data_IF_558906553966
#
_entry.id   IF_558906553966
#
_cell.length_a   1.000
_cell.length_b   1.000
_cell.length_c   1.000
_cell.angle_alpha   90.00
_cell.angle_beta   90.00
_cell.angle_gamma   90.00
#
_symmetry.space_group_name_H-M   'P 1'
#
loop_
_entity.id
_entity.type
_entity.pdbx_description
1 polymer ?
#
# COMPACT_ATOMS: atom_id res chain seq x y z
N UNK A 1 -17.69 9.32 1.10
CA UNK A 1 -18.20 10.14 0.01
C UNK A 1 -19.33 11.66 -0.07
N UNK A 2 -19.89 11.47 0.58
CA UNK A 2 -20.57 12.63 0.65
C UNK A 2 -19.67 13.85 0.12
N UNK A 3 -18.24 13.77 1.05
CA UNK A 3 -17.67 14.96 1.18
C UNK A 3 -16.73 15.15 -0.47
N UNK A 4 -16.61 14.12 -0.96
CA UNK A 4 -16.10 14.44 -2.36
C UNK A 4 -16.96 14.48 -3.69
N UNK A 5 -18.61 13.93 -2.93
CA UNK A 5 -19.49 14.84 -4.24
C UNK A 5 -19.47 16.55 -4.00
N UNK A 6 -19.48 16.93 -2.48
CA UNK A 6 -19.56 18.20 -2.25
C UNK A 6 -18.62 19.51 -3.16
N UNK A 7 -17.13 18.86 -2.90
CA UNK A 7 -15.85 19.08 -3.44
C UNK A 7 -16.23 19.28 -5.17
N UNK A 8 -16.69 18.07 -5.40
CA UNK A 8 -16.41 17.94 -6.80
C UNK A 8 -17.57 18.86 -7.22
N UNK A 9 -18.94 18.88 -7.08
CA UNK A 9 -20.08 20.11 -6.93
C UNK A 9 -19.39 21.31 -6.90
N UNK A 10 -18.71 21.54 -6.27
CA UNK A 10 -18.35 23.24 -6.20
C UNK A 10 -17.10 23.46 -7.06
N UNK A 11 -16.48 22.86 -6.84
CA UNK A 11 -15.45 22.49 -7.81
C UNK A 11 -15.74 23.06 -9.79
N UNK A 12 -16.69 21.64 -9.88
CA UNK A 12 -17.28 21.97 -11.28
C UNK A 12 -18.25 23.21 -11.20
N UNK A 13 -19.01 24.07 -10.83
CA UNK A 13 -19.74 25.42 -10.80
C UNK A 13 -18.83 26.35 -10.53
N UNK A 14 -17.40 26.67 -10.17
CA UNK A 14 -16.48 27.77 -9.55
C UNK A 14 -15.88 26.97 -11.40
N UNK A 15 -15.55 25.78 -12.36
CA UNK A 15 -14.08 26.07 -13.55
C UNK A 15 -15.56 25.85 -14.41
N UNK A 16 -16.42 26.28 -14.69
CA UNK A 16 -17.37 26.23 -15.98
C UNK A 16 -17.00 26.50 -17.54
N UNK A 17 -15.78 27.22 -17.13
CA UNK A 17 -14.82 28.34 -18.30
C UNK A 17 -14.03 27.56 -19.01
N UNK A 18 -13.35 26.19 -17.99
CA UNK A 18 -12.11 25.26 -18.87
C UNK A 18 -12.23 24.28 -18.73
N UNK A 19 -11.54 23.78 -20.07
CA UNK A 19 -11.34 22.24 -20.35
C UNK A 19 -10.88 21.69 -18.48
N UNK A 20 -10.56 22.24 -17.87
CA UNK A 20 -10.20 21.92 -15.82
C UNK A 20 -11.84 21.17 -15.62
N UNK A 21 -13.05 21.94 -15.91
CA UNK A 21 -13.99 21.29 -15.09
C UNK A 21 -14.80 20.18 -15.95
N UNK A 22 -14.40 19.33 -16.40
CA UNK A 22 -14.66 17.80 -17.38
C UNK A 22 -14.05 17.20 -16.73
N UNK A 23 -12.85 16.97 -15.71
CA UNK A 23 -12.16 16.09 -14.95
C UNK A 23 -13.16 15.93 -13.71
N UNK A 24 -13.60 16.55 -12.78
CA UNK A 24 -14.56 16.42 -11.64
C UNK A 24 -15.79 15.55 -12.27
N UNK A 25 -16.21 15.82 -13.15
CA UNK A 25 -17.82 15.50 -13.80
C UNK A 25 -17.17 13.70 -14.03
N UNK A 26 -16.01 13.63 -15.30
CA UNK A 26 -15.98 12.37 -14.82
C UNK A 26 -15.56 11.33 -14.10
N UNK A 27 -14.80 11.56 -12.81
CA UNK A 27 -14.59 11.20 -12.01
C UNK A 27 -15.95 11.04 -10.91
N UNK A 28 -17.19 12.06 -11.23
CA UNK A 28 -18.40 11.89 -10.04
C UNK A 28 -19.04 10.73 -10.97
N UNK A 29 -19.24 10.64 -12.56
CA UNK A 29 -19.26 9.79 -13.03
C UNK A 29 -19.43 7.87 -13.11
N UNK A 30 -17.92 8.06 -13.31
CA UNK A 30 -17.79 6.76 -12.73
C UNK A 30 -17.10 5.97 -11.67
N UNK A 31 -17.36 7.49 -10.31
CA UNK A 31 -17.68 6.83 -8.82
C UNK A 31 -19.17 6.40 -8.94
N UNK A 32 -20.16 7.31 -9.37
CA UNK A 32 -21.44 6.76 -9.14
C UNK A 32 -21.67 5.59 -9.74
N UNK A 33 -20.76 5.25 -11.14
CA UNK A 33 -21.27 3.79 -11.68
C UNK A 33 -20.23 2.86 -11.09
N UNK A 34 -19.07 3.08 -10.17
CA UNK A 34 -18.59 2.11 -9.41
C UNK A 34 -19.28 1.80 -8.08
N UNK A 35 -20.00 2.96 -7.14
CA UNK A 35 -20.80 2.95 -5.99
C UNK A 35 -22.06 1.89 -6.39
N UNK A 36 -22.70 2.22 -7.12
CA UNK A 36 -23.75 1.15 -7.50
C UNK A 36 -23.87 -0.39 -6.66
N UNK A 37 -22.29 -1.27 -7.42
CA UNK A 37 -22.20 -2.33 -6.78
C UNK A 37 -21.43 -2.64 -5.47
N UNK A 38 -20.87 -1.63 -5.43
CA UNK A 38 -20.41 -1.42 -4.04
C UNK A 38 -21.53 -1.54 -2.23
N UNK A 39 -22.85 -0.50 -2.78
CA UNK A 39 -24.14 -0.31 -2.13
C UNK A 39 -24.38 -1.85 -2.19
N UNK A 40 -24.91 -2.52 -3.32
CA UNK A 40 -25.48 -3.55 -3.68
C UNK A 40 -24.89 -4.34 -2.95
N UNK A 41 -23.78 -4.87 -2.81
CA UNK A 41 -22.75 -5.77 -1.91
C UNK A 41 -23.13 -5.46 -0.48
N UNK A 42 -23.16 -4.34 -0.26
CA UNK A 42 -23.16 -4.62 1.31
C UNK A 42 -24.36 -5.19 2.15
N UNK A 43 -25.76 -4.63 0.93
CA UNK A 43 -26.56 -5.08 1.19
C UNK A 43 -27.17 -7.12 1.00
N UNK A 44 -26.43 -7.57 0.61
CA UNK A 44 -26.10 -9.07 0.13
C UNK A 44 -25.04 -9.57 0.93
N UNK A 45 -25.13 -10.85 1.10
CA UNK A 45 -23.75 -11.89 1.92
C UNK A 45 -22.95 -12.57 0.89
N UNK A 46 -22.47 -13.20 1.26
CA UNK A 46 -21.22 -14.68 0.65
C UNK A 46 -20.82 -14.71 -1.09
N UNK A 47 -21.03 -15.12 -1.86
CA UNK A 47 -20.53 -14.85 -2.80
C UNK A 47 -21.26 -13.90 -3.98
N UNK A 48 -22.58 -13.39 -3.48
CA UNK A 48 -22.77 -12.69 -4.23
C UNK A 48 -22.31 -11.16 -3.61
N UNK A 49 -22.22 -11.06 -2.50
CA UNK A 49 -21.39 -9.54 -2.60
C UNK A 49 -20.25 -9.89 -2.80
N UNK A 50 -19.50 -10.74 -2.69
CA UNK A 50 -17.93 -11.00 -3.49
C UNK A 50 -18.00 -10.50 -5.00
N UNK A 51 -18.92 -11.22 -5.83
CA UNK A 51 -19.12 -10.68 -6.97
C UNK A 51 -19.68 -9.56 -6.99
N UNK A 52 -20.07 -8.86 -6.44
CA UNK A 52 -20.53 -7.29 -6.93
C UNK A 52 -19.42 -6.50 -6.65
N UNK A 53 -18.71 -6.68 -6.05
CA UNK A 53 -17.65 -6.18 -5.01
C UNK A 53 -16.21 -6.37 -5.88
N UNK A 54 -16.42 -7.25 -6.75
CA UNK A 54 -15.31 -8.04 -7.94
C UNK A 54 -15.93 -6.93 -8.93
N UNK A 55 -17.22 -6.86 -9.04
CA UNK A 55 -17.22 -5.75 -10.55
C UNK A 55 -17.28 -4.58 -9.86
N UNK A 56 -17.54 -4.33 -9.09
CA UNK A 56 -17.54 -3.10 -8.58
C UNK A 56 -16.09 -2.57 -9.14
N UNK A 57 -14.80 -3.53 -9.01
CA UNK A 57 -13.38 -3.28 -8.77
C UNK A 57 -13.09 -3.11 -10.14
N UNK A 58 -13.66 -4.37 -10.59
CA UNK A 58 -13.60 -4.57 -12.35
C UNK A 58 -13.56 -3.15 -13.36
N UNK A 59 -15.13 -2.61 -12.76
CA UNK A 59 -15.24 -1.25 -13.02
C UNK A 59 -14.73 -0.25 -13.04
N UNK A 60 -14.07 0.30 -12.07
CA UNK A 60 -12.47 1.27 -12.01
C UNK A 60 -11.28 0.63 -12.26
N UNK A 61 -10.87 -0.50 -12.65
CA UNK A 61 -9.85 -1.01 -13.25
C UNK A 61 -10.40 -0.56 -14.97
N UNK A 62 -11.87 -1.55 -14.86
CA UNK A 62 -11.27 -0.99 -16.93
C UNK A 62 -11.58 0.28 -17.53
N UNK A 63 -12.50 1.08 -16.74
CA UNK A 63 -12.62 2.15 -16.63
C UNK A 63 -11.27 3.34 -16.66
N UNK A 64 -10.54 3.03 -16.04
CA UNK A 64 -9.07 3.76 -15.98
C UNK A 64 -8.14 3.50 -17.33
N UNK A 65 -8.00 1.70 -17.69
CA UNK A 65 -7.24 1.50 -18.49
C UNK A 65 -8.18 2.28 -20.03
N UNK A 66 -9.29 2.50 -20.00
CA UNK A 66 -10.07 3.10 -21.23
C UNK A 66 -9.87 4.58 -21.46
N UNK A 67 -9.32 5.04 -20.16
CA UNK A 67 -8.96 6.43 -19.85
C UNK A 67 -10.39 7.03 -19.56
N UNK A 68 -11.29 6.31 -18.48
CA UNK A 68 -12.39 7.09 -18.17
C UNK A 68 -13.50 7.62 -19.38
N UNK A 69 -13.80 7.15 -19.96
CA UNK A 69 -14.59 7.08 -21.74
C UNK A 69 -15.88 7.63 -20.83
N UNK A 70 -16.69 8.68 -20.35
CA UNK A 70 -17.66 9.55 -20.48
C UNK A 70 -18.16 9.75 -21.30
N UNK A 71 -19.33 9.24 -21.42
CA UNK A 71 -20.77 9.10 -22.25
C UNK A 71 -20.65 10.90 -22.75
N UNK A 72 -21.04 11.46 -23.67
CA UNK A 72 -21.19 12.91 -24.25
C UNK A 72 -19.20 13.56 -24.45
N UNK A 73 -18.86 13.14 -23.31
CA UNK A 73 -17.60 13.71 -23.27
C UNK A 73 -16.24 13.07 -23.99
N UNK A 74 -16.63 11.38 -23.93
CA UNK A 74 -15.12 10.58 -24.68
C UNK A 74 -14.39 10.26 -23.96
N UNK A 75 -13.28 9.55 -24.33
CA UNK A 75 -11.88 9.46 -23.29
C UNK A 75 -11.23 10.35 -22.75
N UNK A 76 -10.63 10.65 -21.30
CA UNK A 76 -9.14 11.30 -20.88
C UNK A 76 -8.37 11.52 -21.96
N UNK A 77 -8.07 13.06 -22.40
CA UNK A 77 -6.62 13.48 -23.25
C UNK A 77 -5.47 12.96 -22.50
N UNK A 78 -4.21 12.67 -22.86
CA UNK A 78 -3.26 12.37 -22.71
C UNK A 78 -2.62 13.60 -21.83
N UNK A 79 -2.34 14.73 -22.24
CA UNK A 79 -2.24 15.67 -21.80
C UNK A 79 -2.57 16.17 -20.57
N UNK A 80 -4.36 15.43 -20.09
CA UNK A 80 -4.76 15.78 -18.92
C UNK A 80 -4.48 14.96 -17.93
N UNK A 81 -3.60 13.79 -18.05
CA UNK A 81 -3.20 12.67 -17.72
C UNK A 81 -1.95 13.21 -16.56
N UNK A 82 -1.23 14.28 -16.82
CA UNK A 82 0.46 14.54 -16.73
C UNK A 82 0.24 15.79 -15.76
N UNK A 83 -0.65 16.50 -15.66
CA UNK A 83 -0.75 17.91 -14.74
C UNK A 83 -0.72 17.91 -13.03
N UNK A 84 -0.78 16.67 -12.75
CA UNK A 84 -1.36 16.53 -11.30
C UNK A 84 0.17 16.39 -10.70
N UNK A 85 1.09 16.23 -11.38
CA UNK A 85 2.48 15.45 -10.30
C UNK A 85 2.58 16.07 -9.12
N UNK A 86 3.06 17.62 -8.93
CA UNK A 86 3.50 18.20 -8.15
C UNK A 86 3.53 17.45 -6.14
N UNK A 87 2.14 17.02 -6.23
CA UNK A 87 2.07 16.83 -5.18
C UNK A 87 1.62 14.90 -4.76
N UNK A 88 1.84 14.58 -5.68
CA UNK A 88 1.80 13.13 -5.69
C UNK A 88 2.56 12.05 -4.11
N UNK A 89 3.58 12.49 -4.65
CA UNK A 89 4.58 11.61 -3.54
C UNK A 89 3.98 12.09 -1.79
N UNK A 90 3.46 13.47 -1.84
CA UNK A 90 2.83 13.63 -0.20
C UNK A 90 1.73 12.57 -0.07
N UNK A 91 0.77 13.04 -1.27
CA UNK A 91 -0.76 11.87 -1.67
C UNK A 91 -0.44 10.65 -0.92
N UNK A 92 0.60 10.13 -1.74
CA UNK A 92 1.17 8.61 -1.53
C UNK A 92 1.40 8.11 -0.53
N UNK A 93 2.43 9.28 0.34
CA UNK A 93 2.64 8.96 1.96
C UNK A 93 1.67 9.17 2.44
N UNK A 94 0.46 9.92 2.31
CA UNK A 94 -1.14 9.87 3.29
C UNK A 94 -1.38 8.13 3.17
N UNK A 95 -1.88 7.83 2.13
CA UNK A 95 -2.01 6.21 1.51
C UNK A 95 -1.37 5.47 2.72
N UNK A 96 -0.70 5.33 2.73
CA UNK A 96 0.38 4.07 3.64
C UNK A 96 0.32 4.73 5.11
N UNK A 97 0.29 5.89 5.37
CA UNK A 97 0.45 6.44 6.95
C UNK A 97 -1.24 5.68 6.96
N UNK A 98 -2.28 6.17 6.34
CA UNK A 98 -3.36 5.97 6.53
C UNK A 98 -3.35 4.51 7.15
N UNK A 99 -3.33 3.27 6.01
CA UNK A 99 -3.35 1.95 6.12
C UNK A 99 -2.39 1.52 7.04
N UNK A 100 -1.37 2.12 7.52
CA UNK A 100 -0.75 1.87 8.84
C UNK A 100 -1.27 2.60 9.99
N UNK A 101 -1.99 3.30 10.13
CA UNK A 101 -3.33 3.65 10.84
C UNK A 101 -4.12 2.95 11.10
N UNK A 102 -4.97 2.40 10.18
CA UNK A 102 -6.16 1.56 10.25
C UNK A 102 -5.23 -0.08 10.90
N UNK A 103 -4.29 -0.27 10.96
CA UNK A 103 -3.53 -1.27 11.38
C UNK A 103 -3.54 -1.07 12.90
N UNK A 104 -3.00 -0.20 13.07
CA UNK A 104 -2.69 0.39 14.01
C UNK A 104 -3.64 0.07 15.09
N UNK A 105 -4.94 0.72 15.03
CA UNK A 105 -6.21 0.90 14.96
C UNK A 105 -6.72 -0.55 15.67
N UNK A 106 -6.54 -1.08 14.15
CA UNK A 106 -6.93 -2.45 14.56
C UNK A 106 -6.27 -3.10 15.67
N UNK A 107 -5.32 -3.12 15.81
CA UNK A 107 -3.93 -3.78 16.91
C UNK A 107 -4.68 -3.58 18.57
N UNK A 108 -5.05 -1.60 18.47
CA UNK A 108 -5.52 -1.53 19.80
C UNK A 108 -6.95 -2.10 19.89
N UNK A 109 -8.45 -2.12 19.32
CA UNK A 109 -9.28 -2.55 19.21
C UNK A 109 -9.57 -3.88 19.60
N UNK A 110 -8.49 -4.63 18.76
CA UNK A 110 -8.83 -5.96 18.96
C UNK A 110 -8.14 -6.64 20.78
N UNK A 111 -7.34 -5.81 21.14
CA UNK A 111 -6.73 -6.01 22.52
C UNK A 111 -7.43 -5.12 23.41
N UNK A 112 -8.91 -4.46 23.49
CA UNK A 112 -9.42 -3.77 24.27
C UNK A 112 -10.41 -4.93 23.94
N UNK A 113 -11.37 -5.25 22.85
CA UNK A 113 -12.38 -6.70 22.75
C UNK A 113 -12.02 -7.88 23.69
N UNK A 114 -11.00 -8.40 23.99
CA UNK A 114 -10.55 -9.35 24.52
C UNK A 114 -9.88 -9.50 25.42
N UNK A 115 -10.50 -10.51 25.94
CA UNK A 115 -9.61 -11.02 27.65
C UNK A 115 -8.32 -11.41 27.09
N UNK A 116 -7.36 -10.62 28.15
CA UNK A 116 -5.86 -10.83 28.03
C UNK A 116 -5.03 -12.40 28.23
N UNK A 117 -4.34 -12.64 27.75
CA UNK A 117 -3.74 -13.74 27.91
C UNK A 117 -2.62 -13.41 27.48
N UNK A 118 -1.68 -14.55 27.93
CA UNK A 118 0.07 -14.34 27.59
C UNK A 118 0.16 -14.79 25.89
N UNK A 119 -0.44 -15.48 25.32
CA UNK A 119 -0.44 -15.56 23.62
C UNK A 119 -1.07 -14.72 23.29
N UNK A 120 -2.04 -14.00 23.38
CA UNK A 120 -2.53 -12.71 22.55
C UNK A 120 -1.85 -11.67 23.26
N UNK A 121 -1.36 -11.45 24.69
CA UNK A 121 -0.22 -10.49 24.85
C UNK A 121 1.16 -10.57 23.83
N UNK A 122 1.26 -11.82 23.54
CA UNK A 122 2.42 -12.18 22.60
C UNK A 122 1.92 -11.96 21.16
N UNK A 123 1.07 -12.15 20.38
CA UNK A 123 0.12 -11.85 19.58
C UNK A 123 0.28 -10.27 19.05
N UNK A 124 -0.63 -9.34 20.11
CA UNK A 124 -0.44 -8.38 20.07
C UNK A 124 0.57 -7.43 19.67
N UNK A 125 1.85 -7.77 20.56
CA UNK A 125 3.51 -7.70 20.56
C UNK A 125 3.89 -7.91 19.22
N UNK A 126 3.90 -9.14 18.11
CA UNK A 126 4.32 -9.58 17.40
C UNK A 126 3.83 -8.83 15.79
N UNK A 127 2.22 -8.36 16.16
CA UNK A 127 1.34 -7.36 15.16
C UNK A 127 1.81 -6.03 15.13
N UNK A 128 1.96 -5.29 16.21
CA UNK A 128 2.98 -4.23 16.69
C UNK A 128 3.93 -4.25 16.02
N UNK A 129 4.47 -5.02 16.24
CA UNK A 129 6.11 -5.16 15.68
C UNK A 129 6.31 -5.19 14.24
N UNK A 130 5.87 -5.92 13.45
CA UNK A 130 5.11 -6.44 12.22
C UNK A 130 5.11 -4.64 11.39
N UNK A 131 4.57 -4.42 11.67
CA UNK A 131 3.53 -3.08 11.86
C UNK A 131 4.88 -2.12 12.19
N UNK A 132 5.56 -1.86 12.71
CA UNK A 132 6.93 -1.02 13.15
C UNK A 132 7.49 -1.05 12.28
N UNK A 133 7.62 -2.34 12.20
CA UNK A 133 9.02 -2.84 10.99
C UNK A 133 8.40 -2.27 9.47
N UNK A 134 7.51 -2.06 9.53
CA UNK A 134 6.83 -2.32 7.63
C UNK A 134 7.10 -0.77 7.43
N UNK A 135 6.69 -0.10 8.71
CA UNK A 135 6.66 1.80 8.88
C UNK A 135 8.17 2.13 8.57
N UNK A 136 9.13 1.07 9.35
CA UNK A 136 10.36 1.61 9.52
C UNK A 136 10.97 1.64 7.62
N UNK A 137 10.70 0.30 7.18
CA UNK A 137 11.30 0.18 5.82
C UNK A 137 10.60 0.74 5.13
N UNK A 138 9.43 1.73 5.20
CA UNK A 138 9.10 3.14 4.15
C UNK A 138 9.75 4.48 4.48
N UNK A 139 9.72 4.65 5.87
CA UNK A 139 10.43 5.72 6.19
C UNK A 139 11.32 6.03 6.47
N UNK A 140 12.48 4.55 6.82
CA UNK A 140 13.89 4.92 7.55
C UNK A 140 14.75 5.34 6.16
N UNK A 141 14.15 5.33 4.36
CA UNK A 141 15.06 6.15 3.75
C UNK A 141 14.80 6.92 2.85
N UNK A 142 13.55 7.76 2.86
CA UNK A 142 13.30 8.96 1.98
C UNK A 142 14.29 9.91 2.41
N UNK A 143 15.15 10.33 3.05
CA UNK A 143 16.44 11.15 3.58
C UNK A 143 17.55 11.20 3.07
N UNK A 144 18.07 9.93 2.54
CA UNK A 144 19.41 9.29 2.17
C UNK A 144 19.63 9.24 0.29
N UNK A 145 20.26 10.86 -0.18
CA UNK A 145 20.80 10.74 -1.38
C UNK A 145 20.00 10.55 -2.77
N UNK A 146 19.35 11.90 -2.85
CA UNK A 146 18.92 12.66 -4.18
C UNK A 146 20.05 13.02 -4.83
N UNK A 147 20.98 11.98 -5.10
CA UNK A 147 22.25 12.00 -5.66
C UNK A 147 21.83 13.05 -7.81
N UNK A 148 22.82 13.78 -7.59
CA UNK A 148 22.48 14.34 -8.85
C UNK A 148 22.53 13.74 -10.51
N UNK A 149 21.66 12.78 -10.61
CA UNK A 149 22.05 11.87 -11.89
C UNK A 149 20.69 11.18 -12.62
N UNK A 150 20.53 12.36 -13.15
CA UNK A 150 19.25 11.89 -14.32
C UNK A 150 19.51 13.08 -15.62
N UNK A 151 20.34 12.85 -16.31
CA UNK A 151 20.52 13.11 -17.96
C UNK A 151 20.17 12.27 -18.35
N UNK A 152 18.46 12.01 -18.97
CA UNK A 152 17.95 10.93 -19.47
C UNK A 152 16.86 10.89 -18.89
N UNK A 153 15.88 11.31 -17.93
CA UNK A 153 15.13 11.11 -17.45
C UNK A 153 13.88 10.94 -18.36
N UNK A 154 12.81 9.63 -17.71
CA UNK A 154 11.32 9.21 -18.43
C UNK A 154 10.96 10.26 -18.20
N UNK A 155 9.80 10.12 -18.91
CA UNK A 155 8.48 11.29 -19.19
C UNK A 155 7.93 11.13 -17.55
N UNK A 156 7.85 12.42 -17.43
CA UNK A 156 7.30 12.50 -15.19
C UNK A 156 6.07 11.30 -15.48
N UNK A 157 4.88 11.99 -16.16
CA UNK A 157 3.76 10.82 -16.16
C UNK A 157 4.13 9.40 -16.04
N UNK A 158 5.27 8.91 -16.43
CA UNK A 158 5.53 7.56 -16.45
C UNK A 158 5.70 7.19 -15.16
N UNK A 159 6.80 7.93 -14.80
CA UNK A 159 7.22 7.90 -13.46
C UNK A 159 6.08 7.88 -12.51
N UNK A 160 5.65 8.97 -12.46
CA UNK A 160 4.44 9.58 -11.46
C UNK A 160 3.18 8.03 -11.22
N UNK A 161 2.72 7.15 -12.79
CA UNK A 161 1.94 5.39 -12.94
C UNK A 161 2.76 4.63 -11.68
N UNK A 162 3.86 4.37 -12.06
CA UNK A 162 4.65 3.88 -11.68
C UNK A 162 5.28 3.89 -10.48
N UNK A 163 5.21 4.87 -9.77
CA UNK A 163 5.22 5.24 -8.34
C UNK A 163 3.73 5.26 -7.98
N UNK A 164 2.17 5.50 -8.49
CA UNK A 164 1.05 5.04 -8.16
C UNK A 164 1.05 3.68 -8.01
N UNK A 165 1.54 2.35 -9.12
CA UNK A 165 1.37 1.38 -8.81
C UNK A 165 1.98 0.97 -7.94
N UNK A 166 3.13 1.43 -7.68
CA UNK A 166 3.98 0.50 -6.31
C UNK A 166 3.55 1.23 -4.71
N UNK A 167 3.19 2.23 -4.91
CA UNK A 167 2.02 2.68 -3.44
C UNK A 167 0.93 1.66 -3.24
N UNK A 168 0.17 1.44 -4.50
CA UNK A 168 -0.96 0.50 -4.64
C UNK A 168 -0.79 -0.70 -4.23
N UNK A 169 0.14 -1.10 -4.39
CA UNK A 169 0.77 -2.52 -4.01
C UNK A 169 1.03 -2.64 -2.81
N UNK A 170 1.76 -1.65 -2.27
CA UNK A 170 1.77 -1.39 -0.42
C UNK A 170 0.91 -1.35 0.25
N UNK A 171 -0.24 -0.68 0.02
CA UNK A 171 -1.49 -0.18 0.37
C UNK A 171 -2.17 -1.52 0.68
N UNK A 172 -2.24 -2.33 -0.58
CA UNK A 172 -2.43 -3.56 -1.03
C UNK A 172 -2.25 -4.86 0.24
N UNK A 173 -1.08 -4.90 0.16
CA UNK A 173 -0.05 -5.64 1.49
C UNK A 173 -0.78 -5.04 2.89
N UNK A 174 -0.85 -3.80 3.38
CA UNK A 174 -0.93 -3.07 4.42
C UNK A 174 -2.46 -3.66 4.65
N UNK A 175 -3.32 -3.37 3.76
CA UNK A 175 -4.42 -3.75 3.87
C UNK A 175 -5.01 -5.54 4.51
N UNK A 176 -4.11 -6.42 3.77
CA UNK A 176 -4.10 -7.83 3.94
C UNK A 176 -3.18 -7.90 5.47
N UNK A 177 -2.37 -7.18 5.71
CA UNK A 177 -1.73 -6.95 6.84
C UNK A 177 -2.92 -7.20 7.94
N UNK A 178 -3.59 -5.85 8.27
CA UNK A 178 -4.70 -5.49 8.95
C UNK A 178 -6.12 -6.07 9.51
N UNK A 179 -5.50 -7.18 8.01
CA UNK A 179 -6.76 -8.44 8.01
C UNK A 179 -6.20 -9.60 9.08
N UNK A 180 -4.69 -9.87 8.77
CA UNK A 180 -4.00 -10.53 9.47
C UNK A 180 -3.70 -10.39 10.78
N UNK A 181 -4.17 -9.24 11.30
CA UNK A 181 -3.85 -9.17 12.82
C UNK A 181 -5.40 -9.31 13.37
N UNK A 182 -6.58 -9.01 13.08
CA UNK A 182 -7.43 -9.57 13.06
C UNK A 182 -7.18 -11.41 13.68
N UNK A 183 -6.68 -12.07 12.44
CA UNK A 183 -6.66 -13.76 12.77
C UNK A 183 -5.58 -13.96 13.66
N UNK A 184 -4.36 -12.98 13.99
CA UNK A 184 -3.33 -13.92 15.02
C UNK A 184 -3.92 -12.87 15.73
N UNK A 185 -4.32 -12.29 16.94
CA UNK A 185 -4.72 -12.09 18.01
C UNK A 185 -6.16 -12.79 18.23
N UNK A 186 -6.62 -12.81 17.46
CA UNK A 186 -8.10 -13.95 18.19
C UNK A 186 -7.59 -14.85 18.52
N UNK A 187 -7.34 -15.83 17.51
CA UNK A 187 -6.34 -17.28 17.76
C UNK A 187 -5.47 -17.23 17.45
N UNK A 188 -4.71 -16.81 18.53
CA UNK A 188 -3.23 -16.92 18.69
C UNK A 188 -2.35 -18.28 18.14
N UNK A 189 -3.20 -19.47 19.07
CA UNK A 189 -2.71 -20.84 18.97
C UNK A 189 -3.28 -21.80 17.86
N UNK A 190 -3.98 -21.12 17.31
CA UNK A 190 -5.02 -21.83 15.95
C UNK A 190 -3.67 -22.38 15.47
N UNK A 191 -3.82 -23.47 14.52
CA UNK A 191 -3.38 -24.19 13.46
C UNK A 191 -3.33 -23.99 12.09
N UNK A 192 -2.72 -22.96 11.79
CA UNK A 192 -3.01 -21.87 10.38
C UNK A 192 -3.43 -22.88 9.37
N UNK A 193 -4.09 -22.70 8.76
CA UNK A 193 -4.78 -23.41 7.23
C UNK A 193 -3.75 -22.79 6.53
N UNK A 194 -3.85 -22.91 5.11
CA UNK A 194 -3.14 -22.47 4.20
C UNK A 194 -3.14 -21.02 3.56
N UNK A 195 -4.89 -20.86 3.70
CA UNK A 195 -5.26 -19.56 3.60
C UNK A 195 -4.50 -18.51 4.39
N UNK A 196 -4.88 -18.84 5.75
CA UNK A 196 -4.44 -17.87 6.62
C UNK A 196 -2.74 -17.39 6.01
N UNK A 197 -2.10 -18.60 6.39
CA UNK A 197 -0.62 -18.46 6.27
C UNK A 197 -0.44 -17.50 4.54
N UNK A 198 -1.01 -17.68 3.49
CA UNK A 198 -0.77 -17.06 2.84
C UNK A 198 -1.90 -15.07 3.00
N UNK A 199 -2.32 -14.99 3.75
CA UNK A 199 -2.78 -13.97 3.75
C UNK A 199 -1.50 -12.92 4.79
N UNK A 200 -1.37 -13.49 6.09
CA UNK A 200 0.00 -13.15 7.04
C UNK A 200 1.23 -13.17 6.38
N UNK A 201 1.23 -13.49 5.25
CA UNK A 201 2.78 -13.75 4.66
C UNK A 201 1.98 -12.53 3.62
N UNK A 202 1.56 -12.47 3.29
CA UNK A 202 1.09 -11.87 1.41
C UNK A 202 0.75 -10.50 2.00
N UNK A 203 0.64 -10.16 2.97
CA UNK A 203 0.72 -8.40 3.31
C UNK A 203 1.47 -8.14 3.56
N UNK A 204 2.67 -8.45 4.36
CA UNK A 204 4.49 -7.86 4.52
C UNK A 204 4.59 -8.22 2.90
N UNK A 205 4.95 -9.51 2.22
CA UNK A 205 5.41 -9.37 1.19
C UNK A 205 4.77 -8.89 0.16
N UNK A 206 3.77 -8.64 -0.59
CA UNK A 206 2.75 -7.58 -1.19
C UNK A 206 3.70 -6.00 -0.78
N UNK A 207 3.72 -6.16 0.77
CA UNK A 207 4.15 -4.52 0.82
C UNK A 207 5.92 -4.83 0.23
N UNK A 208 6.09 -5.34 0.57
CA UNK A 208 7.73 -5.50 -0.19
C UNK A 208 7.62 -5.34 -1.18
N UNK A 209 7.23 -6.05 -2.21
CA UNK A 209 7.29 -6.14 -3.39
C UNK A 209 7.08 -4.43 -3.78
N UNK A 210 6.04 -4.01 -3.58
CA UNK A 210 5.71 -2.51 -3.96
C UNK A 210 6.80 -1.23 -3.45
N UNK A 211 7.66 -1.79 -2.45
CA UNK A 211 8.60 -1.09 -1.96
C UNK A 211 9.92 -1.01 -3.15
N UNK A 212 9.93 -2.44 -3.58
CA UNK A 212 11.11 -2.87 -4.36
C UNK A 212 10.64 -2.20 -5.49
N UNK A 213 9.94 -2.08 -6.38
CA UNK A 213 9.37 -1.84 -7.40
C UNK A 213 9.60 -0.37 -7.52
N UNK A 214 9.13 0.27 -6.21
CA UNK A 214 9.08 2.29 -6.05
C UNK A 214 10.74 1.98 -6.10
N UNK A 215 11.95 1.51 -5.70
CA UNK A 215 12.88 1.47 -5.23
C UNK A 215 13.39 1.42 -6.75
N UNK A 216 12.91 0.31 -7.46
CA UNK A 216 13.75 0.52 -8.95
C UNK A 216 13.24 1.09 -10.21
N UNK A 217 12.10 1.25 -10.12
CA UNK A 217 11.50 2.15 -11.53
C UNK A 217 11.36 3.72 -10.96
N UNK A 218 11.33 3.85 -9.72
CA UNK A 218 11.42 5.38 -9.59
C UNK A 218 13.00 6.32 -8.91
N UNK A 219 13.31 5.41 -7.91
CA UNK A 219 14.51 5.83 -7.74
C UNK A 219 15.81 5.05 -8.45
N UNK A 220 16.07 4.55 -9.14
CA UNK A 220 16.90 3.70 -10.20
C UNK A 220 17.86 2.87 -9.22
N UNK A 221 16.94 2.22 -8.25
CA UNK A 221 18.29 1.64 -7.25
C UNK A 221 17.69 0.21 -7.29
N UNK A 222 18.56 -0.46 -6.08
CA UNK A 222 19.06 -2.11 -6.06
C UNK A 222 17.81 -2.32 -5.27
N UNK A 223 17.13 -2.91 -5.91
CA UNK A 223 15.78 -3.92 -5.25
C UNK A 223 15.82 -5.26 -4.49
N UNK A 224 17.07 -5.05 -4.32
CA UNK A 224 17.59 -6.68 -3.95
C UNK A 224 17.37 -6.94 -2.62
N UNK A 225 17.28 -6.42 -1.81
CA UNK A 225 16.76 -6.69 0.01
C UNK A 225 15.63 -7.15 -0.13
N UNK A 226 14.77 -6.20 -0.74
CA UNK A 226 13.70 -6.48 -0.70
C UNK A 226 12.92 -7.72 -1.66
N UNK A 227 13.65 -7.88 -3.04
CA UNK A 227 13.25 -9.00 -3.36
C UNK A 227 14.02 -10.44 -2.44
N UNK A 228 14.90 -10.45 -2.11
CA UNK A 228 15.29 -11.35 -1.17
C UNK A 228 14.24 -11.74 0.22
N UNK A 229 13.59 -10.30 0.50
CA UNK A 229 12.64 -10.62 1.73
C UNK A 229 11.45 -11.26 1.47
N UNK A 230 10.90 -10.79 0.18
CA UNK A 230 9.93 -11.18 -0.81
C UNK A 230 9.94 -13.00 -1.33
N UNK A 231 11.28 -13.09 -1.78
CA UNK A 231 11.48 -14.91 -1.92
C UNK A 231 11.65 -15.39 -0.74
N UNK A 232 12.44 -15.06 0.51
CA UNK A 232 11.82 -15.61 1.56
C UNK A 232 10.74 -16.07 2.38
N UNK A 233 9.82 -15.14 2.60
CA UNK A 233 8.67 -14.93 2.67
C UNK A 233 7.82 -16.26 2.02
N UNK A 234 8.01 -15.99 0.14
CA UNK A 234 7.13 -17.21 -0.52
C UNK A 234 7.51 -18.55 -0.01
N UNK A 235 9.15 -18.74 -0.22
CA UNK A 235 9.54 -19.99 0.26
C UNK A 235 9.73 -20.40 1.11
N UNK A 236 9.50 -20.05 2.48
CA UNK A 236 9.18 -20.33 3.89
C UNK A 236 7.43 -20.85 4.24
N UNK A 237 6.40 -19.97 3.32
CA UNK A 237 5.14 -19.64 3.31
C UNK A 237 4.34 -21.23 3.25
N UNK A 238 4.91 -22.38 2.60
CA UNK A 238 4.65 -23.85 2.32
C UNK A 238 5.01 -24.89 3.52
N UNK A 239 6.10 -24.33 4.30
CA UNK A 239 6.32 -25.43 5.89
C UNK A 239 5.56 -24.87 6.47
N UNK A 240 5.18 -23.46 6.29
CA UNK A 240 4.36 -22.99 7.97
C UNK A 240 2.79 -23.18 7.62
N UNK A 241 2.39 -23.74 6.98
CA UNK A 241 1.16 -24.36 7.18
C UNK A 241 1.21 -25.66 8.11
N UNK A 242 -0.16 -25.57 8.64
CA UNK A 242 -0.17 -26.48 9.96
C UNK A 242 0.42 -25.95 11.35
N UNK A 243 1.15 -24.97 11.17
CA UNK A 243 1.85 -24.12 12.22
C UNK A 243 1.16 -23.71 13.21
N UNK A 244 0.96 -23.28 14.49
CA UNK A 244 0.07 -22.16 15.08
C UNK A 244 0.68 -20.29 14.50
N UNK A 245 -0.41 -20.12 14.77
CA UNK A 245 -0.39 -18.88 13.67
C UNK A 245 0.44 -17.60 14.39
N UNK A 246 0.68 -17.63 15.80
CA UNK A 246 1.77 -17.51 16.39
C UNK A 246 3.31 -17.68 16.44
N UNK A 247 3.17 -19.28 15.32
CA UNK A 247 4.68 -19.19 15.00
C UNK A 247 5.01 -18.43 13.57
N UNK A 248 3.87 -18.45 13.05
CA UNK A 248 4.15 -17.97 11.01
C UNK A 248 4.03 -16.15 11.54
N UNK A 249 2.97 -15.67 12.38
CA UNK A 249 3.76 -14.63 12.42
C UNK A 249 5.23 -13.99 13.14
N UNK A 250 5.40 -14.89 13.94
CA UNK A 250 7.01 -14.56 14.59
C UNK A 250 8.14 -15.16 13.65
N UNK A 251 7.84 -15.81 12.40
CA UNK A 251 8.62 -15.88 11.03
C UNK A 251 8.58 -14.50 9.84
N UNK A 252 7.15 -14.39 9.91
CA UNK A 252 7.24 -13.38 9.54
C UNK A 252 8.57 -11.65 10.08
N UNK A 253 7.62 -12.07 11.15
CA UNK A 253 8.25 -10.77 12.17
C UNK A 253 10.06 -11.48 11.80
N UNK A 254 10.70 -12.36 12.01
CA UNK A 254 12.00 -12.37 12.00
C UNK A 254 12.87 -12.08 11.37
N UNK A 255 11.97 -12.68 9.21
CA UNK A 255 12.34 -11.97 8.35
C UNK A 255 12.75 -10.47 8.19
N UNK A 256 11.36 -10.03 8.32
CA UNK A 256 11.37 -8.38 8.64
C UNK A 256 12.82 -7.66 9.47
N UNK A 257 12.99 -8.31 10.88
CA UNK A 257 13.89 -7.50 11.75
C UNK A 257 15.10 -8.25 10.85
N UNK A 258 15.44 -9.20 10.15
CA UNK A 258 16.74 -9.74 9.56
C UNK A 258 17.01 -8.71 8.30
N UNK A 259 15.63 -8.42 7.40
CA UNK A 259 15.76 -7.33 6.47
C UNK A 259 16.28 -5.76 6.89
N UNK A 260 15.72 -5.62 7.95
CA UNK A 260 15.47 -4.40 8.82
C UNK A 260 17.51 -4.33 9.33
N UNK A 261 17.70 -5.17 9.90
CA UNK A 261 19.05 -5.07 10.53
C UNK A 261 20.03 -4.75 9.50
N UNK A 262 20.07 -5.65 8.34
CA UNK A 262 21.10 -5.76 7.25
C UNK A 262 20.78 -4.02 6.19
N UNK A 263 19.55 -3.43 6.29
CA UNK A 263 19.61 -2.31 6.15
C UNK A 263 20.51 -1.66 6.92
N UNK A 264 20.14 -1.33 8.25
CA UNK A 264 20.97 -0.69 9.36
C UNK A 264 22.60 -0.84 9.14
N UNK A 265 22.74 -2.35 8.81
CA UNK A 265 24.36 -2.77 8.59
C UNK A 265 24.67 -2.06 7.95
N UNK A 266 24.74 -2.21 6.46
CA UNK A 266 24.95 -1.89 4.93
C UNK A 266 24.65 -0.68 4.39
N UNK A 267 23.65 0.17 5.23
CA UNK A 267 23.36 1.74 5.10
C UNK A 267 24.63 2.51 5.76
N UNK A 268 25.62 2.22 5.37
CA UNK A 268 27.16 2.71 6.47
C UNK A 268 27.41 4.06 5.85
N UNK A 269 26.87 5.08 6.40
CA UNK A 269 27.34 6.30 6.25
C UNK A 269 29.07 5.86 6.87
N UNK A 270 30.16 6.08 6.19
CA UNK A 270 31.59 6.14 7.40
C UNK A 270 31.85 7.55 7.03
N UNK A 271 32.21 7.18 8.80
CA UNK A 271 32.36 8.26 9.77
C UNK A 271 33.71 9.15 9.10
N UNK A 272 33.06 9.65 8.14
CA UNK A 272 34.68 10.71 7.39
C UNK A 272 34.20 11.47 5.87
N UNK A 273 32.88 11.09 5.26
CA UNK A 273 32.50 11.95 4.31
C UNK A 273 31.34 13.48 4.74
N UNK A 274 32.13 13.91 5.80
CA UNK A 274 31.76 15.16 6.28
C UNK A 274 32.53 16.30 6.35
N UNK A 275 33.87 15.82 6.20
CA UNK A 275 35.06 16.44 6.00
C UNK A 275 35.76 16.68 4.02
N UNK A 276 35.88 18.00 3.89
CA UNK A 276 36.32 18.16 2.50
C UNK A 276 35.40 18.22 1.09
N UNK A 277 34.82 19.72 1.66
CA UNK A 277 33.61 20.78 0.90
C UNK A 277 33.95 22.22 0.94
N UNK A 278 34.43 22.72 1.83
CA UNK A 278 34.87 24.36 2.04
C UNK A 278 36.21 24.45 2.59
N UNK A 279 37.04 24.30 1.06
CA UNK A 279 38.18 25.47 1.26
C UNK A 279 38.04 26.37 -0.03
N UNK A 280 37.64 27.45 0.23
CA UNK A 280 37.68 28.69 -0.63
C UNK A 280 39.33 28.74 -1.58
#
# INVERSE_FOLDING_TARGET
MAINLGRSSVVALALRHDDLGLRPLRAAFWFAVSAAPWLAGAEVEGNARLALWSAAIAIEYVSALLRWPTPGIGPTPPKLLNLASEHFAERYRQFVIIALGETVVTIGTNLHDRDFSLHRGTAFTMSFGVTGLLFWIYFHRVREKLGPVFSGAPDPSVRNREAGIAHLLMVIGLTALTTSVDMVITEPTRTAPASWVAVIIGGPGLFLAGHALLGRRVFARVAAPRLIGVGMLIAVGPALVGLPVLAVTGVVAAVLIALVSWDLRYSGIKPGDQGLGHRV
#
